data_IF_805791073921
#
_entry.id   IF_805791073921
#
_cell.length_a   1.000
_cell.length_b   1.000
_cell.length_c   1.000
_cell.angle_alpha   90.00
_cell.angle_beta   90.00
_cell.angle_gamma   90.00
#
_symmetry.space_group_name_H-M   'P 1'
#
loop_
_entity.id
_entity.type
_entity.pdbx_description
1 polymer ?
#
# COMPACT_ATOMS: atom_id res chain seq x y z
N UNK A 1 15.79 3.86 20.89
CA UNK A 1 16.18 5.62 20.27
C UNK A 1 14.94 6.02 19.56
N UNK A 2 14.49 6.96 20.31
CA UNK A 2 14.10 8.34 19.68
C UNK A 2 13.85 8.45 18.00
N UNK A 3 12.98 8.34 17.17
CA UNK A 3 12.74 8.67 16.17
C UNK A 3 11.44 9.29 15.79
N UNK A 4 11.53 10.43 14.80
CA UNK A 4 10.72 10.95 13.97
C UNK A 4 8.93 10.06 14.36
N UNK A 5 8.11 10.54 14.37
CA UNK A 5 6.75 9.78 13.94
C UNK A 5 5.53 10.28 13.33
N UNK A 6 4.75 9.81 12.69
CA UNK A 6 3.30 10.32 12.36
C UNK A 6 3.18 10.95 13.26
N UNK A 7 2.94 10.62 14.82
CA UNK A 7 2.36 11.83 15.24
C UNK A 7 2.96 13.20 15.74
N UNK A 8 3.88 13.23 15.23
CA UNK A 8 4.76 14.74 15.42
C UNK A 8 4.96 15.35 13.47
N UNK A 9 3.82 15.25 13.09
CA UNK A 9 3.73 15.97 11.57
C UNK A 9 2.61 16.33 11.12
N UNK A 10 2.44 17.33 10.49
CA UNK A 10 1.21 18.05 10.20
C UNK A 10 0.57 17.55 8.65
N UNK A 11 -0.10 16.47 8.79
CA UNK A 11 -0.50 15.64 7.70
C UNK A 11 -1.56 16.06 6.99
N UNK A 12 -2.14 17.36 7.06
CA UNK A 12 -3.56 17.67 6.44
C UNK A 12 -2.79 18.18 4.89
N UNK A 13 -2.98 18.21 3.87
CA UNK A 13 -3.34 18.18 2.29
C UNK A 13 -1.83 17.53 2.24
N UNK A 14 -1.12 17.26 3.13
CA UNK A 14 -0.06 16.22 2.81
C UNK A 14 -0.43 14.72 1.57
N UNK A 15 0.83 14.10 0.59
CA UNK A 15 0.67 13.15 0.19
C UNK A 15 1.84 12.03 0.87
N UNK A 16 1.21 10.86 1.94
CA UNK A 16 2.66 10.39 2.78
C UNK A 16 2.36 9.01 1.81
N UNK A 17 3.56 8.76 1.32
CA UNK A 17 4.29 7.91 1.14
C UNK A 17 4.22 6.38 2.15
N UNK A 18 3.78 5.36 2.34
CA UNK A 18 3.69 4.62 3.01
C UNK A 18 4.16 3.02 3.16
N UNK A 19 5.44 2.82 3.40
CA UNK A 19 5.85 1.29 3.11
C UNK A 19 5.54 0.43 4.43
N UNK A 20 4.54 -0.36 4.36
CA UNK A 20 4.06 -1.44 5.24
C UNK A 20 4.33 -2.86 4.41
N UNK A 21 4.25 -3.46 5.30
CA UNK A 21 4.47 -5.24 5.37
C UNK A 21 2.63 -5.39 5.40
N UNK A 22 2.77 -6.17 4.08
CA UNK A 22 1.10 -6.32 3.64
C UNK A 22 1.46 -7.62 3.23
N UNK A 23 2.64 -8.35 3.25
CA UNK A 23 3.31 -9.37 2.61
C UNK A 23 2.36 -10.91 3.37
N UNK A 24 1.16 -11.24 2.88
CA UNK A 24 0.23 -12.48 3.33
C UNK A 24 0.01 -13.44 2.37
N UNK A 25 -0.07 -14.70 2.79
CA UNK A 25 -0.53 -15.82 2.46
C UNK A 25 -2.10 -15.35 1.35
N UNK A 26 -1.78 -15.82 0.20
CA UNK A 26 -3.18 -15.91 -0.61
C UNK A 26 -3.28 -17.55 -0.88
N UNK A 27 -4.56 -17.42 -0.47
CA UNK A 27 -5.55 -19.09 -0.39
C UNK A 27 -6.88 -18.79 -1.70
N UNK A 28 -6.94 -19.50 -2.98
CA UNK A 28 -8.05 -19.56 -3.58
C UNK A 28 -8.32 -18.05 -4.28
N UNK A 29 -7.22 -17.34 -4.52
CA UNK A 29 -7.10 -16.04 -5.32
C UNK A 29 -7.27 -14.70 -3.88
N UNK A 30 -7.61 -15.03 -2.95
CA UNK A 30 -8.02 -13.89 -2.03
C UNK A 30 -6.95 -14.02 -0.50
N UNK A 31 -6.84 -13.09 0.22
CA UNK A 31 -6.26 -13.30 1.71
C UNK A 31 -6.77 -14.27 2.79
N UNK A 32 -5.51 -14.94 2.69
CA UNK A 32 -5.97 -16.63 4.04
C UNK A 32 -5.69 -15.83 5.45
N UNK A 33 -4.79 -15.14 5.60
CA UNK A 33 -4.39 -14.35 7.08
C UNK A 33 -4.27 -12.63 6.43
N UNK A 34 -5.31 -12.10 7.66
CA UNK A 34 -4.84 -10.66 6.97
C UNK A 34 -4.63 -9.91 8.31
N UNK A 35 -4.03 -10.92 9.03
CA UNK A 35 -2.73 -10.41 10.58
C UNK A 35 -2.54 -8.56 10.47
N UNK A 36 -1.48 -9.25 9.07
CA UNK A 36 -0.47 -8.30 8.91
C UNK A 36 -1.30 -6.33 8.18
N UNK A 37 -2.31 -6.76 7.56
CA UNK A 37 -3.14 -5.83 7.14
C UNK A 37 -3.92 -5.38 8.41
N UNK A 38 -4.29 -5.76 8.80
CA UNK A 38 -5.02 -5.11 10.62
C UNK A 38 -4.27 -4.18 10.90
N UNK A 39 -3.06 -5.00 11.34
CA UNK A 39 -1.73 -4.47 12.24
C UNK A 39 -1.11 -3.16 11.29
N UNK A 40 -1.64 -2.94 10.26
CA UNK A 40 -0.91 -1.54 9.38
C UNK A 40 -2.14 -0.57 9.48
N UNK A 41 -3.71 -1.03 9.65
CA UNK A 41 -4.83 -0.23 9.66
C UNK A 41 -4.75 1.26 10.49
N UNK A 42 -3.86 0.91 11.78
CA UNK A 42 -3.92 1.91 12.91
C UNK A 42 -3.01 3.30 11.97
N UNK A 43 -1.78 3.12 11.38
CA UNK A 43 -1.13 3.94 11.37
C UNK A 43 -1.98 4.43 9.41
N UNK A 44 -2.58 3.94 8.85
CA UNK A 44 -3.35 4.52 7.57
C UNK A 44 -4.50 5.15 7.69
N UNK A 45 -5.49 4.41 9.10
CA UNK A 45 -6.65 5.74 9.43
C UNK A 45 -5.87 6.94 10.06
N UNK A 46 -4.76 6.88 10.72
CA UNK A 46 -4.41 8.02 11.15
C UNK A 46 -3.84 8.93 10.24
N UNK A 47 -3.19 8.84 9.41
CA UNK A 47 -3.09 9.72 8.41
C UNK A 47 -3.89 10.32 7.48
N UNK A 48 -5.32 9.04 7.03
CA UNK A 48 -6.30 9.51 6.45
C UNK A 48 -7.37 10.73 7.35
N UNK A 49 -7.19 10.58 8.61
CA UNK A 49 -8.21 10.88 9.70
C UNK A 49 -7.62 12.53 9.48
N UNK A 50 -6.14 12.61 9.69
CA UNK A 50 -5.11 13.92 9.48
C UNK A 50 -5.24 14.80 8.48
N UNK A 51 -6.19 14.06 7.36
CA UNK A 51 -6.04 15.10 6.24
C UNK A 51 -5.31 14.35 5.18
N UNK A 52 -4.52 13.78 5.14
CA UNK A 52 -3.30 13.36 4.00
C UNK A 52 -4.70 11.99 3.11
N UNK A 53 -3.62 12.22 2.10
CA UNK A 53 -3.57 10.95 1.32
C UNK A 53 -2.56 10.31 1.26
N UNK A 54 -2.96 8.65 0.88
CA UNK A 54 -1.82 7.80 1.24
C UNK A 54 -1.60 7.22 0.08
N UNK A 55 -0.06 7.07 -0.42
CA UNK A 55 0.39 6.51 -1.30
C UNK A 55 1.14 4.72 -1.11
N UNK A 56 0.57 3.76 -0.33
CA UNK A 56 0.74 2.44 0.19
C UNK A 56 2.01 1.21 -1.02
N UNK A 57 2.96 1.30 -0.39
CA UNK A 57 3.77 0.03 -0.52
C UNK A 57 3.56 -0.77 -0.05
N UNK A 58 4.02 -1.97 -0.51
CA UNK A 58 4.49 -3.23 -0.36
C UNK A 58 5.00 -4.18 -1.06
N UNK A 59 5.59 -5.82 -0.40
CA UNK A 59 5.75 -6.66 -1.56
C UNK A 59 4.90 -7.60 -1.10
N UNK A 60 5.21 -8.42 -2.21
CA UNK A 60 4.40 -9.76 -1.78
C UNK A 60 5.29 -11.36 -2.24
N UNK A 61 5.24 -11.87 -1.23
CA UNK A 61 6.60 -13.19 -1.58
C UNK A 61 7.92 -12.80 -2.33
N UNK A 62 8.26 -14.01 -3.24
CA UNK A 62 9.28 -13.41 -3.51
C UNK A 62 9.47 -13.30 -5.63
N UNK A 63 8.99 -12.72 -5.99
CA UNK A 63 8.86 -12.87 -7.46
C UNK A 63 9.99 -13.21 -8.44
N UNK A 64 11.30 -12.99 -7.67
CA UNK A 64 12.71 -12.67 -9.07
C UNK A 64 12.62 -11.75 -9.59
N UNK A 65 12.19 -10.38 -8.92
CA UNK A 65 12.28 -9.26 -9.88
C UNK A 65 11.69 -8.98 -11.59
N UNK A 66 10.40 -9.75 -11.20
CA UNK A 66 9.89 -9.48 -12.47
C UNK A 66 7.94 -9.78 -11.97
N UNK A 67 7.06 -8.96 -13.11
CA UNK A 67 6.03 -9.76 -12.88
C UNK A 67 5.04 -10.91 -12.85
N UNK A 68 4.36 -11.28 -11.53
CA UNK A 68 4.32 -12.60 -11.68
C UNK A 68 2.50 -12.31 -11.11
N UNK A 69 1.59 -13.15 -12.12
CA UNK A 69 0.43 -12.84 -11.68
C UNK A 69 0.19 -13.31 -9.94
N UNK A 70 0.55 -14.60 -9.45
CA UNK A 70 0.78 -14.72 -8.29
C UNK A 70 1.19 -14.02 -6.89
N UNK A 71 1.77 -13.15 -7.53
CA UNK A 71 2.10 -12.24 -6.53
C UNK A 71 1.67 -10.89 -7.09
N UNK A 72 0.75 -10.61 -7.48
CA UNK A 72 -0.26 -9.17 -7.66
C UNK A 72 -0.61 -8.75 -6.24
N UNK A 73 -1.00 -7.55 -6.50
CA UNK A 73 -0.96 -6.79 -4.85
C UNK A 73 -2.93 -6.92 -5.12
N UNK A 74 -3.41 -7.43 -6.19
CA UNK A 74 -4.72 -7.34 -6.07
C UNK A 74 -5.60 -7.34 -5.61
N UNK A 75 -5.52 -9.11 -4.64
CA UNK A 75 -6.20 -9.83 -3.34
C UNK A 75 -5.89 -8.97 -2.56
N UNK A 76 -4.57 -8.18 -1.47
CA UNK A 76 -4.11 -7.69 -1.05
C UNK A 76 -5.27 -5.92 -0.51
N UNK A 77 -5.53 -5.64 -2.03
CA UNK A 77 -6.26 -4.37 -1.95
C UNK A 77 -7.46 -4.70 -1.78
N UNK A 78 -8.35 -5.52 -2.11
CA UNK A 78 -9.10 -5.71 -1.65
C UNK A 78 -9.57 -5.86 -0.26
N UNK A 79 -8.82 -6.99 0.15
CA UNK A 79 -8.94 -7.06 1.21
C UNK A 79 -8.32 -6.04 2.49
N UNK A 80 -7.92 -5.42 2.03
CA UNK A 80 -7.58 -4.10 2.63
C UNK A 80 -8.79 -2.60 2.92
N UNK A 81 -9.60 -2.65 1.02
CA UNK A 81 -10.75 -1.97 1.59
C UNK A 81 -11.83 -2.17 1.91
N UNK A 82 -11.98 -3.64 2.04
CA UNK A 82 -13.34 -4.08 3.12
C UNK A 82 -12.70 -3.87 4.46
N UNK A 83 -11.78 -4.13 4.71
CA UNK A 83 -11.11 -3.64 6.25
C UNK A 83 -10.87 -2.28 6.64
N UNK A 84 -10.67 -1.30 5.50
CA UNK A 84 -10.22 -0.15 5.60
C UNK A 84 -11.76 1.31 5.51
N UNK A 85 -12.90 0.08 5.02
CA UNK A 85 -14.47 0.70 5.18
C UNK A 85 -13.87 1.63 3.55
N UNK A 86 -13.03 1.93 2.91
CA UNK A 86 -12.83 3.02 1.66
C UNK A 86 -12.27 1.82 0.65
N UNK A 87 -12.22 2.17 -0.86
CA UNK A 87 -11.73 2.00 -1.72
C UNK A 87 -10.46 2.06 -1.61
N UNK A 88 -9.66 0.97 -2.53
CA UNK A 88 -7.99 1.06 -2.40
C UNK A 88 -7.89 0.61 -4.03
N UNK A 89 -7.78 1.35 -4.80
CA UNK A 89 -7.51 1.12 -5.99
C UNK A 89 -6.10 0.92 -6.27
N UNK A 90 -5.47 -0.29 -7.17
CA UNK A 90 -3.77 -0.62 -7.35
C UNK A 90 -3.19 0.40 -8.67
N UNK A 91 -2.65 1.05 -8.39
CA UNK A 91 -1.46 1.60 -9.60
C UNK A 91 -1.15 0.56 -10.00
N UNK A 92 -0.92 0.88 -11.74
CA UNK A 92 -0.32 -0.28 -13.10
C UNK A 92 1.17 -0.40 -12.54
N UNK A 93 1.66 -0.08 -11.95
CA UNK A 93 3.13 -0.42 -11.22
C UNK A 93 3.53 0.55 -10.24
N UNK A 94 4.26 -0.05 -9.34
CA UNK A 94 5.05 1.11 -8.53
C UNK A 94 5.79 2.44 -9.27
N UNK A 95 6.26 2.47 -10.33
CA UNK A 95 7.11 3.31 -11.33
C UNK A 95 6.60 4.31 -12.03
N UNK A 96 6.47 5.22 -12.99
CA UNK A 96 6.46 5.16 -14.25
C UNK A 96 4.84 6.39 -14.07
N UNK A 97 4.85 7.00 -15.20
CA UNK A 97 4.10 8.29 -15.43
C UNK A 97 2.65 7.98 -14.96
N UNK A 98 2.02 6.95 -15.13
CA UNK A 98 0.75 6.63 -14.97
C UNK A 98 0.64 6.12 -13.98
N UNK A 99 1.85 5.67 -13.16
CA UNK A 99 1.85 5.25 -11.23
C UNK A 99 1.65 6.79 -10.64
N UNK A 100 2.64 7.49 -11.20
CA UNK A 100 2.92 9.32 -11.19
C UNK A 100 1.62 9.87 -11.01
N UNK A 101 1.12 10.21 -12.16
CA UNK A 101 -0.09 10.85 -12.55
C UNK A 101 -1.41 10.44 -11.70
N UNK A 102 -1.41 9.18 -11.02
CA UNK A 102 -2.70 8.39 -9.97
C UNK A 102 -2.46 8.98 -8.79
N UNK A 103 -1.24 8.83 -8.30
CA UNK A 103 -0.67 9.41 -6.99
C UNK A 103 -1.09 11.05 -6.77
N UNK A 104 -0.43 11.36 -7.73
CA UNK A 104 -1.04 13.19 -7.90
C UNK A 104 -2.04 13.18 -7.64
N UNK A 105 -3.04 12.46 -7.95
CA UNK A 105 -4.38 12.75 -8.59
C UNK A 105 -5.18 13.03 -6.93
N UNK A 106 -4.69 11.94 -5.99
CA UNK A 106 -5.09 11.85 -5.30
C UNK A 106 -5.48 12.85 -4.23
N UNK A 107 -7.16 12.89 -3.67
CA UNK A 107 -7.77 13.85 -2.88
C UNK A 107 -7.59 13.17 -0.78
N UNK A 108 -7.50 14.31 -0.76
CA UNK A 108 -7.58 13.79 1.25
C UNK A 108 -8.07 12.71 1.41
N UNK A 109 -8.14 11.69 1.88
CA UNK A 109 -8.76 10.34 2.65
C UNK A 109 -8.39 9.70 1.84
N UNK A 110 -7.81 10.04 0.43
CA UNK A 110 -8.07 8.33 -0.56
C UNK A 110 -6.74 7.47 -0.10
N UNK A 111 -6.59 6.60 -0.65
CA UNK A 111 -5.50 5.71 -0.51
C UNK A 111 -5.49 4.84 -2.29
N UNK A 112 -4.08 4.99 -2.41
CA UNK A 112 -3.80 4.02 -3.68
C UNK A 112 -2.57 2.81 -3.10
N UNK A 113 -2.71 1.61 -3.92
CA UNK A 113 -1.62 0.54 -3.33
C UNK A 113 -0.62 0.41 -4.26
N UNK A 114 0.54 0.60 -4.55
CA UNK A 114 1.48 0.12 -5.92
C UNK A 114 1.42 -1.06 -5.55
N UNK A 115 1.44 -1.47 -7.03
CA UNK A 115 1.76 -3.16 -7.41
C UNK A 115 3.33 -3.55 -6.52
N UNK A 116 3.08 -4.61 -6.12
CA UNK A 116 4.34 -5.53 -5.80
C UNK A 116 5.97 -5.17 -6.22
N UNK A 117 6.38 -4.33 -5.20
CA UNK A 117 7.84 -3.47 -5.59
C UNK A 117 8.51 -4.25 -6.28
N UNK A 118 8.87 -5.91 -5.72
CA UNK A 118 9.45 -6.88 -5.94
C UNK A 118 9.15 -7.49 -7.66
N UNK A 119 8.50 -7.18 -8.09
CA UNK A 119 8.55 -7.21 -9.35
C UNK A 119 9.68 -6.61 -10.12
N UNK A 120 10.15 -5.56 -9.63
CA UNK A 120 11.54 -4.81 -9.90
C UNK A 120 12.76 -5.38 -9.18
N UNK A 121 13.55 -5.48 -10.50
CA UNK A 121 14.98 -6.32 -9.86
C UNK A 121 15.49 -5.28 -8.65
N UNK A 122 15.61 -3.57 -8.72
CA UNK A 122 16.02 -2.88 -8.12
C UNK A 122 15.90 -2.98 -6.50
N UNK A 123 14.52 -3.73 -6.01
CA UNK A 123 13.82 -3.81 -5.04
C UNK A 123 13.86 -5.97 -4.61
N UNK A 124 15.19 -6.00 -3.39
CA UNK A 124 15.70 -6.87 -2.98
C UNK A 124 14.48 -7.97 -2.25
N UNK A 125 14.69 -8.92 -1.99
CA UNK A 125 13.64 -10.61 -1.51
C UNK A 125 14.44 -10.58 -0.13
#
# INVERSE_FOLDING_TARGET
MPKLTLRQLELAGKRVFLRADLNVPLDGGGVGDDTRLRAALPTIRHCLTGGASVVLASHLGRPGGRPDPQYAMAPVAARLGELAGTDVPVAPDCVGAITEARTRALAPGQIVLLENLRFHPEEEA
#
